data_IF_902702470204
#
_entry.id   IF_902702470204
#
_cell.length_a   1.000
_cell.length_b   1.000
_cell.length_c   1.000
_cell.angle_alpha   90.00
_cell.angle_beta   90.00
_cell.angle_gamma   90.00
#
_symmetry.space_group_name_H-M   'P 1'
#
loop_
_entity.id
_entity.type
_entity.pdbx_description
1 polymer ?
#
# COMPACT_ATOMS: atom_id res chain seq x y z
N UNK A 1 16.77 10.45 -29.99
CA UNK A 1 16.01 10.26 -28.45
C UNK A 1 14.68 9.59 -28.34
N UNK A 2 14.20 8.88 -28.04
CA UNK A 2 12.86 8.31 -27.69
C UNK A 2 12.47 8.76 -25.89
N UNK A 3 11.74 9.57 -25.95
CA UNK A 3 11.35 10.19 -24.49
C UNK A 3 10.62 8.61 -24.45
N UNK A 4 10.91 8.20 -22.90
CA UNK A 4 9.38 7.39 -22.27
C UNK A 4 8.82 7.77 -21.69
N UNK A 5 7.52 7.65 -21.62
CA UNK A 5 6.53 8.89 -21.22
C UNK A 5 5.95 7.33 -20.56
N UNK A 6 5.13 7.72 -19.58
CA UNK A 6 3.84 6.94 -18.87
C UNK A 6 2.58 7.42 -19.74
N UNK A 7 2.13 6.53 -19.96
CA UNK A 7 0.36 6.64 -20.45
C UNK A 7 -0.71 6.12 -19.72
N UNK A 8 -1.61 7.21 -19.40
CA UNK A 8 -2.91 6.12 -19.00
C UNK A 8 -3.89 6.30 -20.03
N UNK A 9 -4.83 5.52 -19.98
CA UNK A 9 -5.89 5.34 -20.75
C UNK A 9 -6.85 5.27 -20.17
N UNK A 10 -7.90 5.77 -20.48
CA UNK A 10 -9.22 5.96 -19.95
C UNK A 10 -10.51 5.24 -20.46
N UNK A 11 -11.39 5.05 -19.58
CA UNK A 11 -12.33 3.48 -20.07
C UNK A 11 -13.20 4.26 -21.58
N UNK A 12 -13.74 3.23 -22.29
CA UNK A 12 -14.13 3.77 -23.80
C UNK A 12 -15.58 4.57 -23.09
N UNK A 13 -15.33 5.53 -23.98
CA UNK A 13 -16.47 6.26 -24.33
C UNK A 13 -17.47 6.43 -25.47
N UNK A 14 -18.87 5.33 -25.42
CA UNK A 14 -19.44 5.51 -26.43
C UNK A 14 -20.28 6.53 -26.93
N UNK A 15 -20.43 7.86 -26.24
CA UNK A 15 -20.90 9.09 -26.64
C UNK A 15 -20.21 10.38 -26.11
N UNK A 16 -20.60 11.39 -26.45
CA UNK A 16 -19.96 12.42 -26.31
C UNK A 16 -19.80 12.75 -24.86
N UNK A 17 -20.60 12.91 -24.14
CA UNK A 17 -20.95 13.41 -22.92
C UNK A 17 -20.11 12.24 -21.51
N UNK A 18 -19.55 11.16 -22.15
CA UNK A 18 -18.82 9.93 -21.41
C UNK A 18 -17.48 10.82 -21.60
N UNK A 19 -17.10 11.68 -22.69
CA UNK A 19 -15.26 12.04 -22.88
C UNK A 19 -14.94 12.23 -21.31
N UNK A 20 -15.68 13.57 -20.95
CA UNK A 20 -14.86 14.05 -19.17
C UNK A 20 -14.56 13.00 -18.71
N UNK A 21 -15.42 11.98 -18.32
CA UNK A 21 -14.88 10.99 -17.25
C UNK A 21 -14.15 10.09 -17.78
N UNK A 22 -14.37 9.78 -19.42
CA UNK A 22 -12.73 8.75 -19.63
C UNK A 22 -11.76 9.70 -19.29
N UNK A 23 -11.48 10.98 -19.72
CA UNK A 23 -10.07 11.78 -19.30
C UNK A 23 -10.03 11.69 -17.76
N UNK A 24 -10.90 11.95 -17.12
CA UNK A 24 -10.63 11.82 -15.41
C UNK A 24 -10.07 10.49 -14.83
N UNK A 25 -10.30 9.19 -15.97
CA UNK A 25 -9.98 7.96 -15.10
C UNK A 25 -8.61 7.56 -16.05
N UNK A 26 -8.68 8.85 -17.44
CA UNK A 26 -6.99 8.67 -17.99
C UNK A 26 -5.85 9.09 -16.73
N UNK A 27 -6.45 10.30 -16.70
CA UNK A 27 -5.73 11.19 -15.28
C UNK A 27 -5.65 10.15 -13.90
N UNK A 28 -6.39 9.24 -13.60
CA UNK A 28 -5.90 8.48 -12.59
C UNK A 28 -5.16 7.42 -12.56
N UNK A 29 -5.23 6.59 -14.09
CA UNK A 29 -4.24 5.99 -14.51
C UNK A 29 -3.03 6.68 -14.57
N UNK A 30 -2.86 7.63 -15.16
CA UNK A 30 -1.39 8.13 -15.31
C UNK A 30 -1.06 8.52 -13.81
N UNK A 31 -1.86 8.67 -12.93
CA UNK A 31 -0.95 8.84 -11.14
C UNK A 31 -0.88 7.74 -10.85
N UNK A 32 -1.25 6.53 -10.92
CA UNK A 32 -1.16 5.05 -10.51
C UNK A 32 0.80 5.04 -11.17
N UNK A 33 0.37 5.22 -12.34
CA UNK A 33 1.76 4.68 -13.14
C UNK A 33 2.88 5.68 -12.55
N UNK A 34 2.48 6.85 -12.03
CA UNK A 34 3.21 7.95 -11.97
C UNK A 34 4.23 7.35 -10.49
N UNK A 35 2.70 6.96 -9.73
CA UNK A 35 3.59 6.65 -8.07
C UNK A 35 4.23 5.20 -7.61
N UNK A 36 4.17 4.45 -9.05
CA UNK A 36 4.90 3.30 -9.50
C UNK A 36 6.17 3.27 -9.78
N UNK A 37 6.59 4.43 -10.02
CA UNK A 37 7.90 5.23 -10.74
C UNK A 37 8.37 4.76 -12.18
N UNK A 38 9.05 4.73 -12.38
CA UNK A 38 9.92 4.43 -13.95
C UNK A 38 8.99 5.63 -15.40
N UNK A 39 9.32 5.07 -16.01
CA UNK A 39 8.95 5.77 -17.22
C UNK A 39 9.00 4.39 -18.33
N UNK A 40 7.72 4.92 -19.32
CA UNK A 40 7.66 3.92 -20.37
C UNK A 40 6.39 3.10 -20.20
N UNK A 41 5.72 3.00 -18.89
CA UNK A 41 4.53 2.16 -18.77
C UNK A 41 3.12 2.76 -19.39
N UNK A 42 2.38 1.65 -19.95
CA UNK A 42 1.02 2.13 -20.24
C UNK A 42 0.24 1.75 -19.42
N UNK A 43 -1.44 1.83 -18.82
CA UNK A 43 -2.15 1.34 -18.23
C UNK A 43 -3.63 1.92 -18.26
N UNK A 44 -4.81 0.88 -18.97
CA UNK A 44 -5.82 1.30 -18.93
C UNK A 44 -6.79 1.68 -17.60
N UNK A 45 -7.51 2.51 -17.31
CA UNK A 45 -8.28 2.75 -15.95
C UNK A 45 -8.58 1.16 -14.80
N UNK A 46 -9.34 0.68 -15.86
CA UNK A 46 -9.73 -0.69 -15.50
C UNK A 46 -8.76 -1.17 -14.55
N UNK A 47 -7.66 -1.47 -15.60
CA UNK A 47 -6.32 -2.59 -14.69
C UNK A 47 -5.36 -1.70 -13.47
N UNK A 48 -6.11 -0.49 -13.21
CA UNK A 48 -5.47 0.43 -11.89
C UNK A 48 -6.70 0.88 -11.43
N UNK A 49 -7.79 0.61 -11.66
CA UNK A 49 -8.90 0.96 -10.95
C UNK A 49 -8.60 1.05 -9.46
N UNK A 50 -8.51 -0.50 -8.55
CA UNK A 50 -8.50 -0.30 -7.41
C UNK A 50 -7.77 0.68 -6.81
N UNK A 51 -6.60 0.55 -6.89
CA UNK A 51 -5.00 1.33 -6.40
C UNK A 51 -5.29 3.09 -6.76
N UNK A 52 -6.09 3.19 -7.83
CA UNK A 52 -6.49 4.78 -8.48
C UNK A 52 -7.45 4.86 -7.16
N UNK A 53 -8.82 3.94 -6.63
CA UNK A 53 -9.76 4.41 -5.59
C UNK A 53 -8.94 4.53 -3.96
N UNK A 54 -7.81 3.75 -3.68
CA UNK A 54 -6.67 3.93 -2.66
C UNK A 54 -5.66 4.85 -2.39
N UNK A 55 -5.71 5.57 -3.51
CA UNK A 55 -5.14 6.56 -3.76
C UNK A 55 -5.82 8.19 -3.33
N UNK A 56 -7.43 7.71 -3.98
CA UNK A 56 -8.24 8.31 -3.33
C UNK A 56 -8.51 8.54 -1.53
N UNK A 57 -8.53 7.18 -1.15
CA UNK A 57 -8.84 7.26 0.15
C UNK A 57 -7.76 7.96 0.88
N UNK A 58 -6.48 7.63 0.24
CA UNK A 58 -5.10 8.43 0.89
C UNK A 58 -5.24 9.70 1.04
N UNK A 59 -6.11 10.23 -0.23
CA UNK A 59 -6.07 11.60 -0.48
C UNK A 59 -6.75 12.07 0.88
N UNK A 60 -8.36 11.67 1.22
CA UNK A 60 -8.78 12.48 1.89
C UNK A 60 -8.47 12.21 3.54
N UNK A 61 -7.59 11.38 3.34
CA UNK A 61 -6.87 10.79 4.67
C UNK A 61 -6.21 11.97 5.29
N UNK A 62 -5.47 12.46 4.29
CA UNK A 62 -4.25 13.53 3.98
C UNK A 62 -5.15 15.00 3.88
N UNK A 63 -6.29 14.91 3.36
CA UNK A 63 -7.20 16.19 3.51
C UNK A 63 -7.72 16.33 4.85
N UNK A 64 -8.16 15.41 5.28
CA UNK A 64 -8.50 15.59 6.74
C UNK A 64 -7.64 15.62 8.00
N UNK A 65 -5.84 15.48 7.70
CA UNK A 65 -4.81 15.08 8.14
C UNK A 65 -4.79 13.71 9.31
N UNK A 66 -5.59 13.23 8.83
CA UNK A 66 -5.26 11.68 9.53
C UNK A 66 -4.29 10.82 9.92
N UNK A 67 -4.24 10.41 10.78
CA UNK A 67 -2.55 9.86 11.32
C UNK A 67 -3.09 8.22 11.77
N UNK A 68 -1.82 7.86 11.16
CA UNK A 68 -2.08 5.98 12.27
C UNK A 68 -2.53 5.94 12.96
N UNK A 69 -3.63 5.20 13.38
CA UNK A 69 -3.99 4.67 14.80
C UNK A 69 -3.70 3.22 15.41
N UNK A 70 -3.84 2.94 17.14
CA UNK A 70 -4.31 2.04 17.09
C UNK A 70 -2.91 1.11 16.99
N UNK A 71 -2.98 0.24 16.56
CA UNK A 71 -1.78 -1.34 16.57
C UNK A 71 -0.75 -0.20 15.72
N UNK A 72 -1.19 -0.22 14.30
CA UNK A 72 -0.11 0.81 13.62
C UNK A 72 0.74 2.17 14.12
N UNK A 73 0.15 2.58 14.80
CA UNK A 73 0.45 3.91 15.34
C UNK A 73 1.61 3.51 16.76
N UNK A 74 1.45 2.39 16.96
CA UNK A 74 1.95 1.67 18.44
C UNK A 74 3.63 1.32 17.83
N UNK A 75 3.16 0.86 16.88
CA UNK A 75 4.60 0.23 15.75
C UNK A 75 5.29 1.11 15.24
N UNK A 76 5.08 2.19 15.04
CA UNK A 76 5.66 3.46 14.32
C UNK A 76 6.15 4.46 15.13
N UNK A 77 5.77 4.50 16.87
CA UNK A 77 6.26 4.80 17.87
C UNK A 77 7.41 4.07 18.39
N UNK A 78 7.45 2.91 18.37
CA UNK A 78 7.84 1.69 18.84
C UNK A 78 9.68 1.20 18.04
N UNK A 79 9.44 1.44 16.57
CA UNK A 79 10.33 1.58 15.27
C UNK A 79 11.22 2.55 15.43
N UNK A 80 10.74 3.98 15.63
CA UNK A 80 11.15 5.52 16.06
C UNK A 80 12.06 5.38 17.51
N UNK A 81 11.66 4.84 18.74
CA UNK A 81 12.09 4.95 19.43
C UNK A 81 13.63 3.81 20.06
N UNK A 82 13.48 2.51 19.03
CA UNK A 82 14.37 1.43 19.24
C UNK A 82 14.97 1.01 17.91
N UNK A 83 14.98 1.77 16.66
CA UNK A 83 15.77 1.07 15.53
C UNK A 83 15.05 0.05 15.24
N UNK A 84 14.13 -0.09 15.65
CA UNK A 84 13.55 -1.77 15.13
C UNK A 84 12.81 -1.51 13.76
N UNK A 85 12.84 -2.87 12.96
CA UNK A 85 12.09 -2.77 11.79
C UNK A 85 11.03 -3.70 11.83
N UNK A 86 10.14 -3.69 12.70
CA UNK A 86 8.38 -4.21 12.97
C UNK A 86 7.21 -3.67 11.88
N UNK A 87 7.26 -2.80 11.84
CA UNK A 87 6.52 -2.34 10.44
C UNK A 87 6.74 -2.97 9.03
N UNK A 88 8.27 -2.95 9.05
CA UNK A 88 8.62 -3.47 7.96
C UNK A 88 8.77 -5.19 8.07
N UNK A 89 8.64 -6.02 9.01
CA UNK A 89 8.25 -7.37 8.91
C UNK A 89 7.01 -7.50 8.92
N UNK A 90 6.02 -6.61 9.74
CA UNK A 90 4.79 -6.98 9.39
C UNK A 90 4.22 -6.21 8.19
N UNK A 91 4.75 -5.84 7.71
CA UNK A 91 4.14 -5.60 5.61
C UNK A 91 4.98 -7.35 4.79
N UNK A 92 6.21 -7.29 5.30
CA UNK A 92 6.73 -8.29 3.94
C UNK A 92 5.55 -9.92 4.70
N UNK A 93 5.02 -10.03 6.56
CA UNK A 93 3.95 -10.84 6.53
C UNK A 93 2.82 -10.82 5.95
N UNK A 94 2.11 -9.86 5.89
CA UNK A 94 1.13 -9.59 5.20
C UNK A 94 1.52 -9.70 3.59
N UNK A 95 2.09 -8.79 3.02
CA UNK A 95 2.01 -8.73 1.18
C UNK A 95 2.55 -10.67 1.36
N UNK A 96 3.17 -11.48 2.32
CA UNK A 96 3.13 -13.09 1.76
C UNK A 96 2.22 -13.59 2.07
N UNK A 97 0.84 -13.23 2.46
CA UNK A 97 0.01 -13.83 2.73
C UNK A 97 0.33 -14.34 3.82
N UNK A 98 0.65 -14.67 4.91
CA UNK A 98 1.55 -15.03 6.44
C UNK A 98 2.12 -16.16 5.86
N UNK A 99 2.79 -16.13 4.72
CA UNK A 99 3.94 -17.02 4.60
C UNK A 99 5.22 -16.91 5.40
N UNK A 100 5.92 -17.38 6.78
CA UNK A 100 6.77 -16.96 6.95
C UNK A 100 8.19 -16.80 6.16
N UNK A 101 8.24 -18.07 5.24
CA UNK A 101 9.27 -18.36 4.23
C UNK A 101 9.69 -17.62 3.21
N UNK A 102 8.27 -16.88 2.65
CA UNK A 102 8.38 -15.93 1.84
C UNK A 102 8.79 -14.61 1.99
N UNK A 103 7.94 -14.20 3.66
CA UNK A 103 8.31 -12.76 4.14
C UNK A 103 9.75 -12.90 4.31
N UNK A 104 10.56 -13.80 4.99
CA UNK A 104 11.64 -13.64 5.51
C UNK A 104 12.40 -13.61 4.31
N UNK A 105 12.65 -13.75 3.00
CA UNK A 105 13.14 -13.61 1.42
C UNK A 105 13.01 -12.01 1.25
N UNK A 106 11.53 -11.40 1.35
CA UNK A 106 11.48 -10.35 1.23
C UNK A 106 12.64 -9.25 2.29
N UNK A 107 12.99 -9.26 3.19
CA UNK A 107 13.42 -8.55 4.24
C UNK A 107 14.75 -8.95 4.42
N UNK A 108 14.99 -10.16 3.89
CA UNK A 108 16.48 -11.00 3.78
C UNK A 108 16.51 -11.24 5.66
N UNK A 109 16.26 -11.65 6.30
CA UNK A 109 16.60 -11.98 7.72
C UNK A 109 16.48 -13.69 7.65
N UNK A 110 16.57 -14.60 8.72
CA UNK A 110 16.70 -15.67 8.77
C UNK A 110 15.14 -16.01 9.51
N UNK A 111 14.78 -16.78 9.52
CA UNK A 111 13.01 -18.02 9.94
C UNK A 111 12.90 -17.10 11.62
N UNK A 112 14.09 -17.66 12.80
CA UNK A 112 13.64 -17.79 13.97
C UNK A 112 13.78 -16.01 13.79
N UNK A 113 14.57 -15.22 13.75
CA UNK A 113 14.46 -13.90 14.03
C UNK A 113 13.34 -13.18 13.66
N UNK A 114 12.84 -13.58 12.10
CA UNK A 114 11.61 -13.34 12.06
C UNK A 114 10.26 -13.83 12.46
N UNK A 115 10.17 -14.33 13.14
CA UNK A 115 9.03 -15.26 14.20
C UNK A 115 9.23 -14.55 15.34
N UNK A 116 10.61 -14.67 15.70
CA UNK A 116 10.99 -13.58 17.40
C UNK A 116 10.08 -11.87 17.12
N UNK A 117 10.36 -11.29 15.73
CA UNK A 117 9.69 -9.84 15.11
C UNK A 117 8.35 -9.82 15.55
N UNK A 118 7.60 -10.77 14.67
CA UNK A 118 5.99 -11.20 14.62
C UNK A 118 5.84 -11.13 16.24
N UNK A 119 6.38 -12.21 17.03
CA UNK A 119 5.67 -12.60 18.12
C UNK A 119 5.87 -10.85 18.92
N UNK A 120 6.64 -10.31 18.91
CA UNK A 120 7.29 -9.35 19.66
C UNK A 120 6.35 -7.79 19.29
N UNK A 121 5.92 -7.24 17.54
CA UNK A 121 5.29 -6.98 16.80
C UNK A 121 3.67 -7.12 17.50
N UNK A 122 3.15 -8.11 17.51
CA UNK A 122 1.69 -8.79 18.38
C UNK A 122 2.20 -8.08 20.00
N UNK A 123 2.86 -8.50 19.82
CA UNK A 123 2.82 -8.00 21.98
C UNK A 123 2.72 -6.44 22.50
N UNK A 124 3.83 -5.80 21.43
CA UNK A 124 3.75 -4.08 21.42
C UNK A 124 2.46 -3.59 20.69
N UNK A 125 1.91 -4.55 20.03
CA UNK A 125 1.01 -3.15 18.91
C UNK A 125 -0.45 -4.28 19.61
N UNK A 126 -0.73 -5.25 20.01
CA UNK A 126 -1.89 -5.89 20.55
C UNK A 126 -2.54 -6.42 19.54
N UNK A 127 -2.00 -6.32 18.33
CA UNK A 127 -2.54 -6.87 17.11
C UNK A 127 -2.81 -8.24 17.14
N UNK A 128 -4.12 -8.67 16.75
CA UNK A 128 -4.69 -9.73 16.60
C UNK A 128 -4.59 -10.69 14.95
N UNK A 129 -3.28 -10.93 14.68
CA UNK A 129 -3.58 -11.76 13.09
C UNK A 129 -4.19 -12.77 12.86
N UNK A 130 -4.92 -13.30 13.70
CA UNK A 130 -5.84 -14.22 13.43
C UNK A 130 -7.24 -14.04 12.59
N UNK A 131 -7.27 -12.14 13.18
CA UNK A 131 -8.33 -11.90 13.02
C UNK A 131 -8.21 -11.08 11.43
N UNK A 132 -9.59 -11.58 10.80
CA UNK A 132 -9.55 -10.90 9.59
C UNK A 132 -9.93 -9.52 9.00
N UNK A 133 -10.60 -9.18 10.14
CA UNK A 133 -10.62 -7.79 10.30
C UNK A 133 -9.73 -6.62 10.57
N UNK A 134 -9.31 -7.24 11.80
CA UNK A 134 -7.89 -6.74 12.12
C UNK A 134 -6.79 -6.50 11.18
N UNK A 135 -6.13 -7.61 10.26
CA UNK A 135 -5.41 -7.69 8.93
C UNK A 135 -5.59 -6.61 7.98
N UNK A 136 -6.68 -6.57 7.63
CA UNK A 136 -7.53 -5.53 6.80
C UNK A 136 -7.34 -3.96 7.31
N UNK A 137 -7.54 -3.89 8.33
CA UNK A 137 -7.49 -2.48 9.15
C UNK A 137 -6.06 -2.19 8.93
N UNK A 138 -5.33 -3.24 9.68
CA UNK A 138 -3.21 -2.69 9.39
C UNK A 138 -2.99 -2.47 8.52
N UNK A 139 -3.53 -3.63 7.01
CA UNK A 139 -3.13 -3.12 5.27
C UNK A 139 -3.53 -2.29 5.01
N UNK A 140 -4.82 -1.52 5.32
CA UNK A 140 -5.42 -0.18 4.63
C UNK A 140 -4.42 0.77 5.47
N UNK A 141 -4.42 0.82 6.34
CA UNK A 141 -3.19 1.91 7.41
C UNK A 141 -1.61 1.60 6.51
N UNK A 142 -0.74 0.52 6.36
CA UNK A 142 0.28 0.44 5.86
C UNK A 142 0.23 0.70 4.76
N UNK A 143 -1.48 1.06 3.39
CA UNK A 143 -1.16 1.41 2.22
C UNK A 143 -1.46 3.00 2.33
N UNK A 144 -2.39 3.47 3.16
CA UNK A 144 -2.78 5.02 3.12
C UNK A 144 -1.16 5.68 3.57
N UNK A 145 -0.71 5.48 4.87
CA UNK A 145 0.23 5.80 5.43
C UNK A 145 1.21 5.64 5.34
N UNK A 146 1.74 4.24 5.04
CA UNK A 146 3.03 3.48 5.14
C UNK A 146 4.18 3.81 3.46
N UNK A 147 3.63 5.53 2.87
CA UNK A 147 4.33 5.46 1.66
C UNK A 147 5.93 6.36 1.76
#
# INVERSE_FOLDING_TARGET
>A
PRHAANIGVGRLAESLAQVARSRADADRALRVLRARGGSGHVAGYTEVHFESLLMQVADVAAAEEQTPTGPYQRLLAHDAEHGSELVATLRAYLDAFGDVNAACARVHVHANTFRYRLKRLCEISGLDLADPDARLTIMLQLRIFGQ
#
